data_IF_134225950690
#
_entry.id   IF_134225950690
#
_cell.length_a   1.000
_cell.length_b   1.000
_cell.length_c   1.000
_cell.angle_alpha   90.00
_cell.angle_beta   90.00
_cell.angle_gamma   90.00
#
_symmetry.space_group_name_H-M   'P 1'
#
loop_
_entity.id
_entity.type
_entity.pdbx_description
1 polymer ?
#
# COMPACT_ATOMS: atom_id res chain seq x y z
N UNK A 1 -23.79 13.23 -14.21
CA UNK A 1 -24.75 13.12 -13.78
C UNK A 1 -25.21 11.58 -13.19
N UNK A 2 -26.13 10.98 -14.44
CA UNK A 2 -26.75 9.75 -14.04
C UNK A 2 -25.75 8.93 -13.39
N UNK A 3 -24.66 8.33 -14.05
CA UNK A 3 -23.48 6.84 -13.06
C UNK A 3 -23.30 7.41 -11.79
N UNK A 4 -23.15 8.56 -11.58
CA UNK A 4 -22.97 9.46 -10.45
C UNK A 4 -23.88 8.88 -9.07
N UNK A 5 -25.03 9.34 -9.54
CA UNK A 5 -26.29 8.85 -8.78
C UNK A 5 -26.28 7.56 -8.64
N UNK A 6 -26.30 6.54 -9.91
CA UNK A 6 -26.28 4.85 -9.51
C UNK A 6 -25.21 4.56 -8.61
N UNK A 7 -24.20 5.17 -8.60
CA UNK A 7 -22.67 4.60 -8.12
C UNK A 7 -23.12 4.96 -6.52
N UNK A 8 -24.17 5.56 -6.01
CA UNK A 8 -24.62 6.67 -4.61
C UNK A 8 -23.36 7.51 -4.37
N UNK A 9 -22.56 8.48 -5.06
CA UNK A 9 -21.63 9.14 -4.65
C UNK A 9 -22.86 10.58 -5.10
N UNK A 10 -23.86 10.62 -5.82
CA UNK A 10 -24.29 12.11 -5.49
C UNK A 10 -24.86 12.96 -4.51
N UNK A 11 -24.34 13.55 -3.32
CA UNK A 11 -25.04 13.77 -2.24
C UNK A 11 -25.36 12.90 -1.19
N UNK A 12 -24.33 11.85 -1.25
CA UNK A 12 -24.77 10.32 -0.18
C UNK A 12 -25.43 10.86 0.86
N UNK A 13 -26.47 10.22 1.08
CA UNK A 13 -27.42 9.90 2.41
C UNK A 13 -27.15 8.61 3.03
N UNK A 14 -26.84 7.65 1.97
CA UNK A 14 -26.47 6.03 2.61
C UNK A 14 -25.64 5.41 1.46
N UNK A 15 -24.43 4.86 2.32
CA UNK A 15 -23.52 3.97 1.37
C UNK A 15 -24.71 2.64 0.62
N UNK A 16 -23.92 3.08 -1.18
CA UNK A 16 -24.79 2.28 -1.96
C UNK A 16 -23.79 0.81 -2.43
N UNK A 17 -24.10 -0.22 -1.92
CA UNK A 17 -23.09 -1.14 -2.63
C UNK A 17 -23.71 -2.51 -2.46
N UNK A 18 -24.38 -2.06 -4.45
CA UNK A 18 -25.17 -2.90 -5.01
C UNK A 18 -24.56 -3.59 -6.35
N UNK A 19 -25.08 -4.39 -7.09
CA UNK A 19 -24.31 -4.68 -8.35
C UNK A 19 -24.24 -3.28 -9.35
N UNK A 20 -25.97 -2.78 -9.36
CA UNK A 20 -25.81 -1.80 -10.43
C UNK A 20 -24.76 -0.42 -9.56
N UNK A 21 -24.99 0.01 -8.12
CA UNK A 21 -23.97 0.69 -8.18
C UNK A 21 -22.59 0.53 -8.46
N UNK A 22 -21.76 -0.90 -8.17
CA UNK A 22 -20.47 -0.94 -8.36
C UNK A 22 -20.36 -1.17 -10.38
N UNK A 23 -20.90 -1.16 -11.01
CA UNK A 23 -21.14 -1.14 -12.46
C UNK A 23 -21.08 0.24 -12.74
N UNK A 24 -21.93 1.52 -12.42
CA UNK A 24 -21.91 2.32 -12.23
C UNK A 24 -20.31 3.15 -11.59
N UNK A 25 -19.58 2.43 -10.90
CA UNK A 25 -18.14 3.03 -10.56
C UNK A 25 -17.23 2.67 -11.77
N UNK A 26 -17.27 1.39 -12.15
CA UNK A 26 -16.77 0.92 -13.23
C UNK A 26 -16.70 2.20 -14.43
N UNK A 27 -17.74 2.56 -15.15
CA UNK A 27 -18.25 3.65 -16.00
C UNK A 27 -17.11 4.13 -15.78
N UNK A 28 -17.92 5.37 -14.14
CA UNK A 28 -17.07 6.28 -14.04
C UNK A 28 -15.78 6.18 -13.65
N UNK A 29 -14.81 5.42 -13.06
CA UNK A 29 -13.47 4.69 -13.49
C UNK A 29 -12.77 4.87 -14.88
N UNK A 30 -14.01 4.03 -15.69
CA UNK A 30 -13.45 4.10 -17.22
C UNK A 30 -13.26 5.68 -17.80
N UNK A 31 -14.47 5.96 -17.79
CA UNK A 31 -14.60 7.62 -18.09
C UNK A 31 -12.85 8.71 -18.05
N UNK A 32 -12.90 8.58 -16.33
CA UNK A 32 -11.49 9.15 -15.78
C UNK A 32 -10.31 8.41 -16.74
N UNK A 33 -10.10 7.68 -16.82
CA UNK A 33 -9.17 6.71 -16.93
C UNK A 33 -9.15 7.05 -18.75
N UNK A 34 -9.99 7.07 -19.30
CA UNK A 34 -9.76 7.35 -20.95
C UNK A 34 -9.88 9.09 -21.13
N UNK A 35 -10.01 9.74 -20.35
CA UNK A 35 -10.72 10.99 -20.23
C UNK A 35 -10.74 11.84 -19.45
N UNK A 36 -9.38 12.63 -19.30
CA UNK A 36 -9.07 13.68 -18.06
C UNK A 36 -9.82 14.72 -18.53
N UNK A 37 -10.42 15.02 -19.20
CA UNK A 37 -11.27 16.37 -19.22
C UNK A 37 -12.49 15.97 -18.06
N UNK A 38 -13.05 14.73 -18.22
CA UNK A 38 -14.28 14.59 -17.02
C UNK A 38 -13.85 14.95 -15.04
N UNK A 39 -12.22 14.90 -15.31
CA UNK A 39 -11.91 15.18 -14.06
C UNK A 39 -12.46 16.80 -12.87
N UNK A 40 -12.50 17.67 -13.71
CA UNK A 40 -13.35 18.92 -13.40
C UNK A 40 -14.97 18.64 -13.18
N UNK A 41 -15.99 17.86 -14.01
CA UNK A 41 -16.74 17.83 -13.57
C UNK A 41 -17.15 17.28 -12.29
N UNK A 42 -16.38 15.93 -12.19
CA UNK A 42 -16.56 14.52 -10.78
C UNK A 42 -16.18 15.85 -9.97
N UNK A 43 -15.25 16.55 -9.84
CA UNK A 43 -14.78 17.84 -9.05
C UNK A 43 -16.32 18.70 -8.68
N UNK A 44 -16.49 19.05 -9.89
CA UNK A 44 -18.02 19.89 -9.09
C UNK A 44 -19.08 19.40 -8.67
N UNK A 45 -19.34 18.18 -8.98
CA UNK A 45 -20.16 17.32 -8.28
C UNK A 45 -19.82 16.17 -6.85
N UNK A 46 -18.62 16.72 -6.34
CA UNK A 46 -18.35 16.51 -4.85
C UNK A 46 -18.00 15.15 -4.84
N UNK A 47 -17.56 14.38 -5.95
CA UNK A 47 -17.80 12.78 -5.92
C UNK A 47 -16.36 12.52 -5.22
N UNK A 48 -15.43 13.73 -4.83
CA UNK A 48 -14.00 13.31 -4.37
C UNK A 48 -14.51 12.98 -2.79
N UNK A 49 -15.37 13.97 -2.30
CA UNK A 49 -15.75 14.14 -0.79
C UNK A 49 -16.79 12.85 -0.60
N UNK A 50 -17.22 12.65 -1.59
CA UNK A 50 -18.34 11.36 -1.60
C UNK A 50 -17.70 10.27 -1.60
N UNK A 51 -16.20 9.85 -2.11
CA UNK A 51 -15.44 8.58 -2.26
C UNK A 51 -15.10 8.57 -0.79
N UNK A 52 -14.09 9.25 -0.16
CA UNK A 52 -13.80 9.62 0.89
C UNK A 52 -14.75 9.10 1.99
N UNK A 53 -16.19 9.30 2.02
CA UNK A 53 -17.16 9.08 2.46
C UNK A 53 -17.74 7.52 2.53
N UNK A 54 -17.85 7.52 1.66
CA UNK A 54 -17.94 5.98 1.06
C UNK A 54 -16.84 5.03 1.85
N UNK A 55 -15.71 5.13 2.05
CA UNK A 55 -14.65 4.59 2.18
C UNK A 55 -14.63 4.55 4.11
N UNK A 56 -15.02 5.83 4.69
CA UNK A 56 -15.13 5.84 6.21
C UNK A 56 -16.03 5.15 6.51
N UNK A 57 -17.50 5.11 6.10
CA UNK A 57 -19.02 4.39 6.74
C UNK A 57 -19.01 2.77 6.61
N UNK A 58 -17.67 2.20 7.10
CA UNK A 58 -17.54 1.09 6.83
C UNK A 58 -17.64 0.67 8.20
N UNK A 59 -17.69 1.41 9.53
CA UNK A 59 -18.39 0.87 10.84
C UNK A 59 -19.36 0.23 11.11
N UNK A 60 -20.96 0.88 10.21
CA UNK A 60 -22.06 1.06 10.39
C UNK A 60 -22.58 -0.67 9.89
N UNK A 61 -22.68 -2.19 10.46
CA UNK A 61 -23.02 -3.35 10.37
C UNK A 61 -23.02 -4.20 9.14
N UNK A 62 -22.34 -3.42 8.11
CA UNK A 62 -22.45 -4.09 6.81
C UNK A 62 -20.58 -3.61 6.73
N UNK A 63 -20.07 -4.59 6.32
CA UNK A 63 -18.75 -4.58 5.74
C UNK A 63 -18.68 -4.10 3.89
N UNK A 64 -18.26 -3.05 3.71
CA UNK A 64 -18.39 -2.63 2.02
C UNK A 64 -17.98 -3.73 1.45
N UNK A 65 -18.48 -4.17 0.41
CA UNK A 65 -17.30 -4.90 -0.62
C UNK A 65 -16.47 -4.50 -1.43
N UNK A 66 -15.71 -5.55 -1.45
CA UNK A 66 -14.17 -5.35 -2.31
C UNK A 66 -14.25 -4.87 -3.48
N UNK A 67 -15.15 -5.31 -4.30
CA UNK A 67 -15.50 -4.66 -5.65
C UNK A 67 -15.87 -2.81 -5.51
N UNK A 68 -16.66 -2.20 -4.40
CA UNK A 68 -16.89 -0.92 -4.27
C UNK A 68 -15.39 -0.23 -3.06
N UNK A 69 -15.01 -1.19 -2.35
CA UNK A 69 -13.13 -0.11 -1.54
C UNK A 69 -12.50 -0.42 -3.00
N UNK A 70 -12.22 -1.07 -4.17
CA UNK A 70 -11.17 -1.45 -4.94
C UNK A 70 -11.43 -0.27 -6.35
N UNK A 71 -12.51 -0.02 -6.80
CA UNK A 71 -13.19 0.92 -7.74
C UNK A 71 -13.01 2.37 -6.76
N UNK A 72 -13.63 2.77 -5.38
CA UNK A 72 -13.42 3.80 -4.81
C UNK A 72 -12.02 4.35 -4.38
N UNK A 73 -11.17 2.92 -4.07
CA UNK A 73 -9.59 3.48 -4.07
C UNK A 73 -9.12 3.88 -5.78
N UNK A 74 -9.36 3.48 -6.07
CA UNK A 74 -8.86 3.52 -7.55
C UNK A 74 -9.72 4.82 -8.54
N UNK A 75 -11.17 5.38 -8.02
CA UNK A 75 -11.58 6.77 -8.26
C UNK A 75 -10.82 7.53 -7.62
N UNK A 76 -10.23 7.81 -6.65
CA UNK A 76 -9.65 8.10 -5.47
C UNK A 76 -7.71 8.70 -6.36
N UNK A 77 -7.34 7.69 -6.79
CA UNK A 77 -5.87 7.14 -7.43
C UNK A 77 -6.27 8.50 -8.45
N UNK A 78 -7.03 7.94 -9.05
CA UNK A 78 -6.73 8.62 -10.78
C UNK A 78 -7.61 10.52 -10.48
N UNK A 79 -8.01 11.03 -9.62
CA UNK A 79 -8.86 12.36 -9.28
C UNK A 79 -7.53 12.72 -8.86
N UNK A 80 -6.36 11.80 -7.93
CA UNK A 80 -5.12 12.93 -6.91
C UNK A 80 -3.75 12.89 -7.82
N UNK A 81 -4.12 12.00 -9.24
CA UNK A 81 -2.52 12.10 -9.69
C UNK A 81 -2.49 13.69 -10.56
N UNK A 82 -1.30 14.09 -9.91
CA UNK A 82 -1.30 15.76 -10.46
C UNK A 82 -1.97 16.70 -9.68
N UNK A 83 -2.75 16.25 -8.74
CA UNK A 83 -3.53 17.16 -8.04
C UNK A 83 -3.44 17.09 -6.64
N UNK A 84 -2.42 18.51 -6.33
CA UNK A 84 -1.39 18.77 -4.87
C UNK A 84 -2.55 19.20 -4.26
N UNK A 85 -3.58 20.11 -4.61
CA UNK A 85 -4.64 20.56 -3.87
C UNK A 85 -5.70 20.02 -3.45
N UNK A 86 -5.94 18.90 -4.24
CA UNK A 86 -6.64 17.50 -3.82
C UNK A 86 -5.79 16.55 -2.88
N UNK A 87 -4.53 16.58 -3.09
CA UNK A 87 -4.06 15.61 -2.13
C UNK A 87 -4.56 16.26 -0.53
N UNK A 88 -4.27 17.95 -0.67
CA UNK A 88 -4.38 18.62 0.97
C UNK A 88 -5.20 18.57 1.35
N UNK A 89 -6.71 18.55 0.27
CA UNK A 89 -7.78 18.47 1.11
C UNK A 89 -7.81 16.91 1.50
N UNK A 90 -8.28 15.96 0.93
CA UNK A 90 -8.03 14.23 1.26
C UNK A 90 -7.76 14.34 3.23
N UNK A 91 -5.99 15.06 2.90
CA UNK A 91 -5.34 14.69 4.00
C UNK A 91 -6.37 14.82 5.26
N UNK A 92 -6.48 17.07 5.27
CA UNK A 92 -7.19 16.72 5.93
C UNK A 92 -8.54 16.50 6.24
N UNK A 93 -9.16 16.11 5.64
CA UNK A 93 -10.50 15.38 5.79
C UNK A 93 -10.73 13.75 6.16
N UNK A 94 -8.97 13.51 6.48
CA UNK A 94 -8.38 12.61 7.38
C UNK A 94 -8.73 11.23 6.31
N UNK A 95 -8.78 11.17 5.09
CA UNK A 95 -8.35 9.96 4.11
C UNK A 95 -7.76 9.21 4.51
N UNK A 96 -6.38 9.63 5.79
CA UNK A 96 -5.21 8.40 6.51
C UNK A 96 -6.11 6.83 7.36
N UNK A 97 -7.08 7.45 7.88
CA UNK A 97 -8.09 6.73 8.54
C UNK A 97 -9.41 5.53 7.77
N UNK A 98 -9.53 6.28 6.28
CA UNK A 98 -10.14 5.28 5.67
C UNK A 98 -9.20 3.68 4.77
N UNK A 99 -8.02 4.71 4.74
CA UNK A 99 -6.85 3.64 4.13
C UNK A 99 -6.45 3.01 4.50
N UNK A 100 -6.24 3.09 6.39
CA UNK A 100 -5.83 2.39 7.05
C UNK A 100 -6.61 0.90 7.12
N UNK A 101 -7.97 1.76 7.44
CA UNK A 101 -9.09 0.68 7.61
C UNK A 101 -9.64 -0.39 6.35
N UNK A 102 -9.38 0.00 4.96
CA UNK A 102 -9.18 -0.80 3.85
C UNK A 102 -8.17 -1.68 4.36
N UNK A 103 -6.93 -1.05 4.17
CA UNK A 103 -5.77 -1.98 4.48
C UNK A 103 -5.76 -2.85 5.49
N UNK A 104 -6.34 -2.76 6.84
CA UNK A 104 -6.13 -3.62 7.43
C UNK A 104 -7.01 -4.60 7.32
N UNK A 105 -8.72 -4.70 7.38
CA UNK A 105 -9.63 -5.22 6.64
C UNK A 105 -9.21 -6.39 5.71
N UNK A 106 -8.34 -5.92 4.84
CA UNK A 106 -7.88 -6.55 4.04
C UNK A 106 -6.56 -7.73 4.06
N UNK A 107 -6.09 -7.15 4.94
CA UNK A 107 -4.49 -7.79 4.98
C UNK A 107 -4.74 -8.60 6.11
N UNK A 108 -6.15 -8.52 7.37
CA UNK A 108 -6.56 -9.89 8.24
C UNK A 108 -6.73 -10.85 7.35
N UNK A 109 -7.19 -10.54 6.36
CA UNK A 109 -8.01 -12.06 5.81
C UNK A 109 -6.42 -12.52 4.81
N UNK A 110 -5.65 -12.17 4.67
CA UNK A 110 -4.67 -12.03 3.52
C UNK A 110 -3.50 -12.88 4.66
N UNK A 111 -3.35 -12.68 6.12
CA UNK A 111 -2.80 -13.06 7.55
C UNK A 111 -3.06 -14.54 8.02
N UNK A 112 -4.50 -14.53 7.88
CA UNK A 112 -5.01 -15.77 8.52
C UNK A 112 -5.08 -16.63 7.17
N UNK A 113 -4.59 -17.92 7.38
CA UNK A 113 -4.00 -19.25 6.63
C UNK A 113 -5.45 -20.10 6.22
N UNK A 114 -6.57 -19.93 6.75
CA UNK A 114 -7.69 -20.63 6.49
C UNK A 114 -8.63 -19.63 5.79
N UNK A 115 -8.26 -18.42 5.94
CA UNK A 115 -9.41 -17.41 5.76
C UNK A 115 -8.62 -17.35 4.24
N UNK A 116 -7.15 -16.96 3.53
CA UNK A 116 -6.46 -16.78 2.56
C UNK A 116 -6.49 -18.08 1.56
N UNK A 117 -6.54 -19.15 2.03
CA UNK A 117 -7.12 -20.68 1.16
C UNK A 117 -8.29 -20.36 0.15
N UNK A 118 -9.35 -20.05 0.96
CA UNK A 118 -10.85 -19.68 0.57
C UNK A 118 -11.02 -18.10 -0.51
N UNK A 119 -9.63 -17.35 -0.45
CA UNK A 119 -9.80 -16.49 -1.51
C UNK A 119 -9.66 -17.11 -3.04
N UNK A 120 -10.65 -16.44 -3.76
CA UNK A 120 -10.58 -17.19 -5.22
C UNK A 120 -9.43 -15.82 -5.96
N UNK A 121 -8.62 -16.72 -6.32
CA UNK A 121 -7.05 -16.13 -6.96
C UNK A 121 -7.57 -15.70 -8.38
N UNK A 122 -8.61 -16.43 -9.43
CA UNK A 122 -9.01 -15.78 -10.70
C UNK A 122 -10.22 -15.02 -10.44
N UNK A 123 -10.63 -14.83 -9.52
CA UNK A 123 -11.45 -13.27 -9.19
C UNK A 123 -10.68 -11.86 -9.15
N UNK A 124 -11.30 -11.41 -10.73
CA UNK A 124 -10.41 -9.96 -10.42
C UNK A 124 -10.53 -8.98 -9.56
N UNK A 125 -11.24 -8.74 -8.81
CA UNK A 125 -11.21 -8.28 -7.54
C UNK A 125 -11.61 -9.28 -6.23
N UNK A 126 -10.91 -9.25 -5.38
CA UNK A 126 -10.00 -9.96 -4.62
C UNK A 126 -9.06 -8.97 -3.48
N UNK A 127 -9.05 -9.91 -1.93
CA UNK A 127 -8.23 -8.53 -1.04
C UNK A 127 -7.20 -8.36 -1.48
N UNK A 128 -6.03 -9.80 -2.57
CA UNK A 128 -5.03 -8.79 -2.29
C UNK A 128 -4.92 -7.61 -3.82
N UNK A 129 -5.99 -8.08 -4.45
CA UNK A 129 -5.83 -6.59 -5.48
C UNK A 129 -6.38 -5.60 -4.83
N UNK A 130 -7.59 -4.93 -4.02
CA UNK A 130 -7.96 -3.75 -3.00
C UNK A 130 -6.80 -3.82 -2.13
N UNK A 131 -5.84 -4.60 -1.79
CA UNK A 131 -4.82 -4.31 -0.61
C UNK A 131 -4.19 -3.63 -1.71
N UNK A 132 -4.03 -4.31 -3.01
CA UNK A 132 -2.80 -3.33 -3.69
C UNK A 132 -3.39 -1.87 -4.34
N UNK A 133 -4.35 -1.54 -4.01
CA UNK A 133 -5.12 -0.67 -5.09
C UNK A 133 -5.16 0.66 -3.89
N UNK A 134 -5.44 0.35 -2.60
CA UNK A 134 -5.62 0.88 -1.33
C UNK A 134 -3.92 1.25 -1.20
N UNK A 135 -2.77 0.65 -1.56
CA UNK A 135 -1.39 1.02 -1.39
C UNK A 135 -0.73 1.95 -2.54
N UNK A 136 -1.24 1.82 -3.39
CA UNK A 136 -1.45 2.84 -4.55
C UNK A 136 -1.56 3.86 -4.50
N UNK A 137 -2.96 4.22 -4.38
CA UNK A 137 -3.45 5.43 -3.06
C UNK A 137 -2.73 6.06 -2.52
N UNK A 138 -2.12 4.98 -1.42
CA UNK A 138 -1.55 5.83 -0.30
C UNK A 138 -0.34 6.37 -0.87
N UNK A 139 0.48 5.70 -1.67
CA UNK A 139 2.15 6.17 -2.28
C UNK A 139 1.82 7.01 -2.94
N UNK A 140 0.73 7.28 -3.75
CA UNK A 140 0.51 8.76 -4.48
C UNK A 140 0.12 10.19 -3.74
N UNK A 141 -0.62 9.84 -2.68
CA UNK A 141 -0.80 10.79 -1.39
C UNK A 141 0.67 11.44 -0.99
N UNK A 142 1.01 10.32 -0.77
CA UNK A 142 2.73 10.32 -0.28
C UNK A 142 3.36 11.29 -0.92
N UNK A 143 3.46 10.63 -2.34
CA UNK A 143 4.25 11.10 -2.88
C UNK A 143 4.48 12.63 -3.51
N UNK A 144 2.87 12.91 -3.91
CA UNK A 144 2.66 14.09 -4.14
C UNK A 144 2.43 15.39 -3.19
N UNK A 145 2.16 14.93 -1.83
CA UNK A 145 2.34 15.64 -0.58
C UNK A 145 3.78 16.44 -0.72
N UNK A 146 4.86 15.34 0.13
CA UNK A 146 6.06 15.19 -0.19
C UNK A 146 6.71 16.54 -1.07
N UNK A 147 6.02 16.37 -2.27
CA UNK A 147 6.81 17.63 -3.23
C UNK A 147 6.31 18.99 -3.35
N UNK A 148 5.20 19.21 -2.31
CA UNK A 148 4.56 20.66 -1.86
C UNK A 148 6.31 21.33 -1.35
N UNK A 149 6.11 22.70 -1.42
CA UNK A 149 6.79 23.99 -0.62
C UNK A 149 6.23 24.06 0.89
N UNK A 150 4.65 23.84 0.60
CA UNK A 150 4.37 23.79 2.36
C UNK A 150 3.89 22.77 2.50
N UNK A 151 4.66 21.30 2.49
CA UNK A 151 4.17 19.87 2.89
C UNK A 151 3.78 19.76 4.33
N UNK A 152 2.66 19.11 4.08
CA UNK A 152 2.08 18.39 6.02
C UNK A 152 2.84 17.47 5.68
N UNK A 153 3.46 16.98 6.93
CA UNK A 153 3.80 16.27 7.95
C UNK A 153 2.97 14.69 7.74
N UNK A 154 3.19 14.24 6.18
CA UNK A 154 3.14 13.04 6.13
C UNK A 154 3.04 11.65 6.55
N UNK A 155 4.28 11.92 7.46
CA UNK A 155 4.42 10.54 8.41
C UNK A 155 3.22 10.98 9.18
N UNK A 156 3.58 11.88 9.87
CA UNK A 156 2.47 11.40 11.25
C UNK A 156 0.99 11.63 10.43
N UNK A 157 0.98 12.02 9.59
CA UNK A 157 -0.87 12.20 8.97
C UNK A 157 -0.97 10.66 8.58
N UNK A 158 -0.14 9.89 8.05
CA UNK A 158 -0.23 8.68 7.40
C UNK A 158 -0.15 7.30 8.31
N UNK A 159 0.41 7.32 9.23
CA UNK A 159 1.23 6.88 10.52
C UNK A 159 0.58 5.75 10.69
N UNK A 160 -0.52 5.47 10.91
CA UNK A 160 -1.37 4.52 11.16
C UNK A 160 -1.75 3.65 10.14
N UNK A 161 -1.29 3.70 8.77
CA UNK A 161 -1.32 2.84 7.83
C UNK A 161 0.03 1.72 7.77
N UNK A 162 1.09 2.39 8.19
CA UNK A 162 1.99 1.44 8.73
C UNK A 162 2.16 0.37 9.25
N UNK A 163 0.96 0.18 10.44
CA UNK A 163 0.51 -0.94 10.82
C UNK A 163 0.07 -2.36 10.05
N UNK A 164 -1.04 -1.82 9.18
CA UNK A 164 -1.42 -2.79 7.87
C UNK A 164 0.02 -3.52 7.06
N UNK A 165 0.58 -2.46 6.76
CA UNK A 165 1.90 -2.32 5.75
C UNK A 165 3.04 -3.50 6.70
N UNK A 166 3.19 -3.26 7.58
CA UNK A 166 4.24 -3.95 8.35
C UNK A 166 3.65 -5.46 8.05
N UNK A 167 2.33 -5.45 8.52
CA UNK A 167 1.82 -6.62 9.18
C UNK A 167 1.61 -7.48 7.52
N UNK A 168 1.60 -7.16 6.40
CA UNK A 168 1.65 -7.76 5.29
C UNK A 168 2.80 -8.22 4.48
N UNK A 169 3.84 -6.99 5.04
CA UNK A 169 5.23 -7.67 4.86
C UNK A 169 5.97 -8.31 5.59
N UNK A 170 5.52 -8.90 7.18
CA UNK A 170 6.22 -9.90 7.85
C UNK A 170 5.45 -10.82 8.38
N UNK A 171 3.94 -10.90 7.74
CA UNK A 171 3.06 -12.00 8.72
C UNK A 171 2.29 -12.87 7.30
N UNK A 172 2.28 -12.34 5.79
CA UNK A 172 1.88 -12.57 4.89
C UNK A 172 2.78 -13.22 4.10
N UNK A 173 2.71 -14.71 3.54
CA UNK A 173 4.28 -15.18 2.49
C UNK A 173 4.01 -14.50 1.52
N UNK A 174 4.91 -13.83 1.17
CA UNK A 174 5.44 -13.66 -0.72
C UNK A 174 5.42 -14.74 -1.19
N UNK A 175 4.73 -14.26 -2.71
CA UNK A 175 4.72 -14.86 -4.07
C UNK A 175 5.73 -15.45 -4.17
N UNK A 176 6.08 -16.45 -4.80
CA UNK A 176 7.11 -17.54 -5.11
C UNK A 176 7.02 -17.66 -6.72
N UNK A 177 8.13 -17.65 -7.87
CA UNK A 177 9.64 -17.25 -7.28
C UNK A 177 9.63 -16.04 -6.91
N UNK A 178 9.06 -14.97 -7.32
CA UNK A 178 9.00 -13.75 -7.21
C UNK A 178 8.90 -12.89 -6.42
N UNK A 179 8.86 -12.39 -5.21
CA UNK A 179 8.42 -12.26 -4.17
C UNK A 179 7.91 -11.09 -4.26
N UNK A 180 8.42 -9.80 -4.99
CA UNK A 180 8.30 -8.45 -5.35
C UNK A 180 7.17 -8.13 -6.44
N UNK A 181 6.10 -8.64 -6.11
CA UNK A 181 4.89 -8.73 -7.21
C UNK A 181 3.69 -7.95 -6.21
N UNK A 182 2.37 -7.07 -6.78
CA UNK A 182 1.55 -6.57 -5.76
C UNK A 182 0.78 -7.91 -4.70
N UNK A 183 0.56 -7.41 -3.86
CA UNK A 183 0.13 -6.44 -3.12
C UNK A 183 2.22 -5.68 -2.43
N UNK A 184 2.63 -6.83 -2.11
CA UNK A 184 3.92 -6.47 -1.28
C UNK A 184 4.94 -5.37 -2.08
N UNK A 185 4.92 -5.51 -3.62
CA UNK A 185 5.64 -4.25 -4.35
C UNK A 185 5.24 -3.24 -3.58
N UNK A 186 3.83 -2.98 -4.09
CA UNK A 186 3.21 -1.39 -3.69
C UNK A 186 3.08 -1.02 -1.74
N UNK A 187 3.37 -2.13 -1.73
CA UNK A 187 3.52 -2.33 0.69
C UNK A 187 5.23 -1.65 0.90
N UNK A 188 6.08 -2.03 -0.07
CA UNK A 188 7.60 -1.61 -0.21
C UNK A 188 7.63 -0.13 -0.89
N UNK A 189 6.79 0.01 -1.86
CA UNK A 189 6.50 1.70 -2.49
C UNK A 189 5.88 2.03 -1.05
N UNK A 190 4.93 2.57 -0.97
CA UNK A 190 4.71 2.94 0.15
C UNK A 190 5.50 3.32 1.22
N UNK A 191 6.07 2.21 1.75
CA UNK A 191 7.35 1.92 2.92
C UNK A 191 8.08 2.92 2.75
N UNK A 192 8.63 2.98 1.65
CA UNK A 192 9.65 4.05 1.22
C UNK A 192 9.67 5.64 1.09
N UNK A 193 8.44 5.94 1.14
CA UNK A 193 8.12 7.51 1.58
C UNK A 193 8.49 7.61 2.90
N UNK A 194 7.94 6.70 4.21
CA UNK A 194 8.46 7.02 5.13
C UNK A 194 9.51 7.13 5.73
N UNK A 195 9.89 7.89 6.90
CA UNK A 195 11.03 7.79 7.83
C UNK A 195 11.36 6.82 8.47
N UNK A 196 12.64 6.45 8.87
CA UNK A 196 13.14 5.66 10.21
C UNK A 196 12.64 5.56 11.01
N UNK A 197 12.19 6.87 11.28
CA UNK A 197 11.80 7.74 12.97
C UNK A 197 10.92 6.99 12.95
N UNK A 198 9.57 7.13 11.97
CA UNK A 198 8.46 6.81 11.99
C UNK A 198 7.83 5.46 12.25
N UNK A 199 8.77 4.58 11.00
CA UNK A 199 8.54 3.23 11.07
C UNK A 199 8.96 2.19 12.32
N UNK A 200 10.48 2.94 13.12
CA UNK A 200 10.53 2.48 14.02
C UNK A 200 9.47 2.66 15.36
N UNK A 201 9.50 3.32 15.81
CA UNK A 201 8.17 4.01 16.21
C UNK A 201 7.16 2.88 16.08
N UNK A 202 6.14 2.78 15.39
CA UNK A 202 5.31 2.12 14.68
C UNK A 202 5.56 0.33 14.94
N UNK A 203 6.82 0.28 14.63
CA UNK A 203 7.30 -1.09 14.98
C UNK A 203 7.03 -1.57 16.11
N UNK A 204 7.73 -0.75 17.20
CA UNK A 204 8.52 -0.84 18.19
C UNK A 204 6.68 -1.01 19.33
N UNK A 205 5.66 -0.38 18.60
CA UNK A 205 4.53 0.18 19.22
C UNK A 205 3.96 -1.44 19.08
N UNK A 206 3.90 -2.60 18.26
CA UNK A 206 3.37 -3.50 17.81
C UNK A 206 3.69 -4.85 18.96
N UNK A 207 4.49 -4.56 19.85
CA UNK A 207 5.00 -5.43 20.74
C UNK A 207 4.39 -6.90 20.57
N UNK A 208 3.14 -7.15 20.58
CA UNK A 208 2.21 -8.25 20.94
C UNK A 208 2.60 -9.13 19.53
N UNK A 209 2.65 -8.55 18.43
CA UNK A 209 2.40 -10.00 17.23
C UNK A 209 4.31 -9.49 16.96
N UNK A 210 5.07 -8.63 16.97
CA UNK A 210 6.56 -8.29 16.08
C UNK A 210 7.11 -9.30 17.29
N UNK A 211 6.79 -9.62 18.72
CA UNK A 211 8.04 -10.31 19.56
C UNK A 211 7.44 -11.69 19.05
N UNK A 212 6.53 -12.25 18.60
CA UNK A 212 6.03 -13.50 18.13
C UNK A 212 7.01 -14.18 16.62
N UNK A 213 7.57 -12.81 16.06
CA UNK A 213 8.56 -13.56 15.10
C UNK A 213 9.80 -13.53 15.14
N UNK A 214 10.15 -12.78 16.23
CA UNK A 214 12.10 -13.10 16.95
C UNK A 214 12.18 -13.14 18.28
N UNK A 215 10.97 -13.88 19.12
CA UNK A 215 11.60 -14.23 20.26
C UNK A 215 12.29 -15.16 20.47
N UNK A 216 12.88 -15.59 19.21
CA UNK A 216 14.14 -17.10 19.30
C UNK A 216 15.07 -16.68 18.82
N UNK A 217 15.76 -15.00 18.52
CA UNK A 217 17.00 -14.52 17.92
C UNK A 217 17.75 -13.98 19.17
N UNK A 218 17.95 -13.76 19.98
CA UNK A 218 17.90 -12.50 20.87
C UNK A 218 18.31 -11.04 20.21
N UNK A 219 17.16 -10.78 19.44
CA UNK A 219 17.24 -9.91 18.67
C UNK A 219 15.54 -9.01 19.68
N UNK A 220 16.13 -8.40 20.49
CA UNK A 220 15.34 -7.31 21.61
C UNK A 220 13.86 -6.44 20.70
N UNK A 221 14.51 -5.75 19.69
CA UNK A 221 13.86 -4.90 19.02
C UNK A 221 13.31 -5.35 17.99
N UNK A 222 13.44 -6.82 17.15
CA UNK A 222 12.85 -7.02 15.90
C UNK A 222 13.86 -6.73 14.58
N UNK A 223 15.03 -5.89 14.61
CA UNK A 223 15.45 -5.36 13.27
C UNK A 223 16.24 -6.42 13.14
N UNK A 224 17.00 -7.64 13.61
CA UNK A 224 18.20 -7.86 12.82
C UNK A 224 16.88 -9.86 12.31
N UNK A 225 15.70 -9.64 12.57
CA UNK A 225 14.35 -10.39 11.80
C UNK A 225 14.19 -9.16 10.38
N UNK A 226 14.34 -8.06 11.17
CA UNK A 226 13.42 -7.24 9.83
C UNK A 226 14.43 -7.33 8.66
N UNK A 227 15.92 -6.82 8.54
CA UNK A 227 16.82 -6.94 7.92
C UNK A 227 16.95 -8.60 7.14
N UNK A 228 17.15 -9.54 8.23
CA UNK A 228 16.98 -10.58 7.09
C UNK A 228 16.00 -10.61 6.34
N UNK A 229 14.69 -10.52 6.65
CA UNK A 229 13.81 -11.02 5.59
C UNK A 229 13.40 -10.09 4.44
N UNK A 230 14.08 -8.57 4.81
CA UNK A 230 13.80 -7.60 3.48
C UNK A 230 15.11 -8.10 2.43
N UNK A 231 16.24 -8.50 2.93
CA UNK A 231 17.38 -9.11 2.11
C UNK A 231 17.40 -10.37 1.53
N UNK A 232 16.32 -11.43 2.42
CA UNK A 232 16.13 -12.14 2.04
C UNK A 232 15.21 -12.23 0.44
N UNK A 233 13.87 -11.21 0.77
CA UNK A 233 13.64 -10.83 -0.63
C UNK A 233 14.25 -10.33 -1.50
N UNK A 234 15.22 -9.53 -0.87
CA UNK A 234 15.92 -8.76 -2.20
C UNK A 234 16.34 -10.01 -3.02
N UNK A 235 17.26 -10.74 -2.28
CA UNK A 235 17.80 -11.88 -2.62
C UNK A 235 17.31 -12.92 -3.75
N UNK A 236 16.09 -13.52 -3.50
CA UNK A 236 14.70 -13.95 -4.19
C UNK A 236 14.41 -13.01 -5.58
N UNK A 237 14.27 -12.01 -5.31
CA UNK A 237 13.82 -11.03 -6.12
C UNK A 237 14.98 -11.33 -7.70
N UNK A 238 16.10 -11.00 -7.02
CA UNK A 238 17.97 -10.40 -7.82
C UNK A 238 17.45 -11.90 -8.56
N UNK A 239 17.49 -12.91 -7.78
CA UNK A 239 18.00 -14.39 -8.56
C UNK A 239 16.62 -14.94 -9.98
N UNK A 240 15.52 -14.26 -9.29
CA UNK A 240 14.52 -14.36 -10.36
C UNK A 240 14.48 -13.51 -11.93
N UNK A 241 14.74 -12.27 -11.62
CA UNK A 241 15.02 -10.74 -12.54
C UNK A 241 16.48 -10.64 -13.15
N UNK A 242 17.67 -11.43 -12.52
CA UNK A 242 18.48 -11.55 -13.37
C UNK A 242 19.64 -13.00 -12.93
N UNK A 243 18.79 -13.87 -13.99
CA UNK A 243 19.10 -15.19 -13.65
C UNK A 243 20.24 -15.51 -14.62
N UNK A 244 20.73 -14.64 -15.32
CA UNK A 244 22.19 -14.58 -15.77
C UNK A 244 23.47 -14.40 -14.83
N UNK A 245 22.85 -13.14 -13.69
CA UNK A 245 24.02 -12.73 -13.03
C UNK A 245 24.42 -11.22 -13.39
N UNK A 246 23.74 -11.31 -14.79
CA UNK A 246 24.48 -10.20 -15.69
C UNK A 246 23.43 -9.14 -15.90
N UNK A 247 23.02 -7.64 -15.26
CA UNK A 247 21.95 -6.81 -15.29
C UNK A 247 21.97 -6.52 -16.60
N UNK A 248 23.14 -5.89 -17.58
CA UNK A 248 23.00 -5.74 -18.47
C UNK A 248 22.74 -6.29 -20.12
N UNK A 249 22.21 -7.61 -19.62
CA UNK A 249 22.05 -8.77 -20.85
C UNK A 249 20.67 -8.76 -20.50
N UNK A 250 19.61 -9.20 -18.94
CA UNK A 250 18.35 -9.26 -18.78
C UNK A 250 17.48 -8.22 -19.01
N UNK A 251 17.61 -7.06 -19.22
CA UNK A 251 16.71 -6.26 -19.81
C UNK A 251 16.74 -4.91 -18.31
N UNK A 252 17.76 -4.50 -18.18
CA UNK A 252 17.89 -3.39 -16.64
C UNK A 252 16.67 -2.45 -16.37
N UNK A 253 16.08 -1.72 -16.67
CA UNK A 253 14.70 -0.76 -17.01
C UNK A 253 13.44 -1.53 -15.77
N UNK A 254 13.66 -3.08 -16.38
CA UNK A 254 12.38 -2.85 -16.10
C UNK A 254 12.56 -3.99 -14.07
N UNK A 255 13.91 -4.61 -13.85
CA UNK A 255 14.38 -4.68 -12.76
C UNK A 255 15.19 -3.68 -12.01
N UNK A 256 15.15 -2.91 -12.44
CA UNK A 256 15.53 -1.19 -11.45
C UNK A 256 13.93 -0.88 -11.15
N UNK A 257 12.79 -0.94 -11.96
CA UNK A 257 11.63 -0.13 -11.43
C UNK A 257 11.05 -1.10 -10.03
N UNK A 258 11.49 -2.41 -10.21
CA UNK A 258 11.01 -3.57 -9.30
C UNK A 258 11.76 -3.27 -8.00
N UNK A 259 13.69 -3.09 -7.88
CA UNK A 259 14.33 -3.60 -7.07
C UNK A 259 14.36 -2.07 -6.32
N UNK A 260 14.71 -0.92 -7.05
CA UNK A 260 15.06 0.17 -6.10
C UNK A 260 14.31 0.80 -4.88
N UNK A 261 12.63 0.22 -5.58
CA UNK A 261 11.89 0.73 -3.81
C UNK A 261 12.43 0.20 -2.54
N UNK A 262 12.88 -1.52 -2.70
CA UNK A 262 12.92 -2.15 -1.47
C UNK A 262 14.68 -1.54 -1.02
N UNK A 263 15.75 -1.44 -2.39
CA UNK A 263 16.84 -0.97 -1.69
C UNK A 263 17.04 0.58 -0.89
N UNK A 264 16.37 1.27 -1.32
CA UNK A 264 16.10 2.74 -0.50
C UNK A 264 15.35 2.29 0.82
N UNK A 265 14.37 1.46 0.68
CA UNK A 265 13.80 1.16 2.10
C UNK A 265 15.03 0.42 3.07
N UNK A 266 15.79 -0.62 2.56
CA UNK A 266 16.59 -0.77 3.14
C UNK A 266 18.18 -0.14 3.49
N UNK A 267 18.02 1.22 2.72
CA UNK A 267 19.58 2.20 3.32
C UNK A 267 18.73 3.16 4.24
N UNK A 268 17.65 3.20 4.27
CA UNK A 268 17.07 3.91 5.24
C UNK A 268 16.82 3.49 7.13
N UNK A 269 16.69 2.18 6.79
CA UNK A 269 16.47 1.34 8.05
C UNK A 269 18.25 1.09 8.17
N UNK A 270 19.36 0.86 7.40
CA UNK A 270 20.12 0.75 7.91
C UNK A 270 20.92 1.89 8.55
N UNK A 271 20.63 2.93 7.94
CA UNK A 271 21.15 4.60 8.12
C UNK A 271 20.52 4.87 9.99
N UNK A 272 19.37 4.57 10.01
CA UNK A 272 18.47 4.32 11.69
C UNK A 272 19.21 3.73 12.67
N UNK A 273 19.20 2.05 11.92
CA UNK A 273 19.56 1.24 13.08
C UNK A 273 20.82 0.68 12.89
N UNK A 274 21.73 0.24 13.42
CA UNK A 274 23.15 -0.20 13.86
C UNK A 274 22.73 -1.41 13.87
N UNK A 275 22.25 -2.50 14.57
CA UNK A 275 21.58 -3.82 14.69
C UNK A 275 21.44 -4.23 13.25
N UNK A 276 20.41 -3.38 12.42
CA UNK A 276 19.82 -3.62 11.33
C UNK A 276 21.13 -3.33 10.42
N UNK A 277 21.89 -2.54 9.92
CA UNK A 277 22.94 -2.07 9.51
C UNK A 277 23.87 -3.59 9.42
N UNK A 278 24.39 -3.52 10.53
CA UNK A 278 25.64 -4.30 10.81
C UNK A 278 25.19 -6.37 10.19
N UNK A 279 23.49 -6.24 10.43
CA UNK A 279 22.73 -7.33 9.84
C UNK A 279 22.91 -7.55 7.98
N UNK A 280 22.70 -6.67 7.43
CA UNK A 280 22.80 -6.60 6.02
C UNK A 280 24.38 -6.55 5.90
N UNK A 281 25.16 -6.01 6.20
CA UNK A 281 26.67 -5.85 6.10
C UNK A 281 26.99 -7.55 6.00
N UNK A 282 26.72 -8.32 6.46
CA UNK A 282 27.05 -9.73 7.33
C UNK A 282 26.67 -10.36 6.09
N UNK A 283 25.17 -9.84 5.54
CA UNK A 283 24.67 -10.57 4.57
C UNK A 283 24.87 -10.36 2.93
N UNK A 284 25.29 -9.14 2.55
CA UNK A 284 25.19 -8.51 1.45
C UNK A 284 26.62 -8.56 0.97
N UNK A 285 27.97 -8.04 2.25
CA UNK A 285 29.02 -8.29 1.62
C UNK A 285 30.10 -9.45 1.70
N UNK A 286 30.95 -9.52 0.37
CA UNK A 286 31.80 -10.94 0.92
C UNK A 286 32.78 -11.08 1.99
N UNK A 287 32.46 -11.89 2.85
CA UNK A 287 33.55 -12.26 3.55
C UNK A 287 34.82 -12.37 3.40
N UNK A 288 35.72 -11.51 3.96
CA UNK A 288 37.13 -11.40 3.47
C UNK A 288 37.28 -12.98 3.86
N UNK A 289 38.23 -13.61 3.59
CA UNK A 289 39.10 -14.54 3.95
C UNK A 289 40.14 -14.41 4.57
#
# INVERSE_FOLDING_TARGET
MVFIQLAGLYKPTRVMDTASSQEALKCICNCVFLKESVKPYLEEEHVVDSCLYVLQQSEDQHRLGLETQFLTCRLLFFMTVHRSDLVASLIKLNVADAIAKVLSSNVALLEDPALRIQIDRNAPINPWTVTSEALKLLFNLLLVEARREDAMDTNQAFQQCLVPILRLIFRVPFAEPQPLVPPHAQAIHALMQFQYTTIAQVWSEQSQWTRQLYAKQEDEHGYIYMANTLVNVLDKSIHVLIPSGDPDQDGNQSVDATIAPLLLVLVSLAEGDEAFKQTMIKQMLPREK
#
